data_IF_315832888150
#
_entry.id   IF_315832888150
#
_cell.length_a   1.000
_cell.length_b   1.000
_cell.length_c   1.000
_cell.angle_alpha   90.00
_cell.angle_beta   90.00
_cell.angle_gamma   90.00
#
_symmetry.space_group_name_H-M   'P 1'
#
loop_
_entity.id
_entity.type
_entity.pdbx_description
1 polymer ?
#
# COMPACT_ATOMS: atom_id res chain seq x y z
N UNK A 1 3.36 7.99 6.12
CA UNK A 1 1.37 8.32 5.81
C UNK A 1 0.87 8.92 7.17
N UNK A 2 1.10 10.25 7.38
CA UNK A 2 0.29 10.73 9.04
C UNK A 2 -1.33 10.29 9.17
N UNK A 3 -1.32 9.48 9.72
CA UNK A 3 -3.02 9.47 9.51
C UNK A 3 -3.72 9.85 11.00
N UNK A 4 -4.69 10.28 11.24
CA UNK A 4 -5.11 11.19 12.08
C UNK A 4 -6.59 10.90 12.30
N UNK A 5 -7.32 10.40 13.70
CA UNK A 5 -8.91 10.42 13.76
C UNK A 5 -8.99 11.79 14.06
N UNK A 6 -9.81 11.66 13.53
CA UNK A 6 -10.77 13.48 14.07
C UNK A 6 -12.46 13.33 14.89
N UNK A 7 -12.78 14.08 14.87
CA UNK A 7 -14.39 13.92 15.07
C UNK A 7 -15.29 14.27 14.14
N UNK A 8 -16.72 14.23 14.26
CA UNK A 8 -17.42 14.51 13.33
C UNK A 8 -17.35 15.66 12.89
N UNK A 9 -17.33 16.58 14.18
CA UNK A 9 -17.74 18.14 13.74
C UNK A 9 -16.31 18.62 12.76
N UNK A 10 -14.92 17.89 13.14
CA UNK A 10 -13.95 18.20 12.70
C UNK A 10 -13.97 17.84 10.93
N UNK A 11 -14.74 16.70 10.68
CA UNK A 11 -15.05 16.22 9.42
C UNK A 11 -15.86 16.82 8.62
N UNK A 12 -17.30 17.28 9.05
CA UNK A 12 -17.68 18.44 8.79
C UNK A 12 -17.39 19.36 8.25
N UNK A 13 -16.24 20.16 8.78
CA UNK A 13 -15.53 21.22 8.85
C UNK A 13 -14.54 21.05 7.66
N UNK A 14 -13.89 19.91 7.59
CA UNK A 14 -13.07 19.36 6.86
C UNK A 14 -13.73 19.41 5.29
N UNK A 15 -14.85 18.90 4.84
CA UNK A 15 -15.42 18.64 3.93
C UNK A 15 -15.64 19.34 3.05
N UNK A 16 -16.18 20.88 3.94
CA UNK A 16 -16.46 22.14 3.22
C UNK A 16 -15.30 22.77 2.70
N UNK A 17 -14.31 22.76 2.64
CA UNK A 17 -13.12 23.65 2.67
C UNK A 17 -12.79 22.87 0.69
N UNK A 18 -12.51 23.91 0.21
CA UNK A 18 -12.52 23.80 -0.93
C UNK A 18 -11.02 23.16 -1.52
N UNK A 19 -10.31 23.27 -1.11
CA UNK A 19 -8.85 22.56 -0.76
C UNK A 19 -8.79 20.99 -0.43
N UNK A 20 -10.01 20.43 -0.17
CA UNK A 20 -10.03 18.85 0.28
C UNK A 20 -10.86 18.42 -0.52
N UNK A 21 -10.34 17.07 -0.86
CA UNK A 21 -11.01 16.17 -1.86
C UNK A 21 -11.94 15.20 -1.33
N UNK A 22 -13.26 14.32 -0.90
CA UNK A 22 -13.80 13.87 -0.29
C UNK A 22 -14.18 12.61 -0.94
N UNK A 23 -13.74 11.59 -0.67
CA UNK A 23 -14.35 10.37 -0.93
C UNK A 23 -14.91 9.24 -0.57
N UNK A 24 -15.49 8.21 -1.00
CA UNK A 24 -16.32 7.66 -0.41
C UNK A 24 -16.12 5.78 -0.58
N UNK A 25 -15.24 4.73 -0.29
CA UNK A 25 -15.51 3.60 -0.60
C UNK A 25 -15.43 2.49 0.29
N UNK A 26 -16.35 1.43 -0.30
CA UNK A 26 -16.18 0.05 0.53
C UNK A 26 -15.23 -0.98 0.11
N UNK A 27 -15.27 -1.48 0.81
CA UNK A 27 -13.77 -2.86 1.54
C UNK A 27 -14.32 -3.47 0.25
N UNK A 28 -15.85 -4.24 -0.21
CA UNK A 28 -15.59 -4.39 -1.56
C UNK A 28 -14.96 -3.90 -2.70
N UNK A 29 -15.29 -3.17 -3.01
CA UNK A 29 -15.02 -1.70 -4.18
C UNK A 29 -13.44 -1.95 -4.37
N UNK A 30 -12.98 -1.39 -3.02
CA UNK A 30 -11.51 -1.72 -2.55
C UNK A 30 -10.74 -3.05 -3.45
N UNK A 31 -11.37 -4.34 -2.98
CA UNK A 31 -11.09 -5.52 -2.95
C UNK A 31 -11.33 -5.67 -4.83
N UNK A 32 -12.38 -5.52 -5.47
CA UNK A 32 -12.69 -5.35 -6.53
C UNK A 32 -11.77 -5.24 -7.68
N UNK A 33 -11.15 -3.42 -7.54
CA UNK A 33 -10.44 -2.59 -8.03
C UNK A 33 -8.87 -3.63 -7.95
N UNK A 34 -8.45 -4.21 -6.33
CA UNK A 34 -7.07 -4.44 -6.23
C UNK A 34 -7.20 -5.92 -6.97
N UNK A 35 -8.36 -6.55 -7.67
CA UNK A 35 -8.23 -7.58 -8.35
C UNK A 35 -7.86 -8.10 -9.21
N UNK A 36 -9.12 -6.78 -10.17
CA UNK A 36 -8.25 -6.67 -11.55
C UNK A 36 -7.13 -5.68 -11.66
N UNK A 37 -6.21 -5.32 -10.77
CA UNK A 37 -4.50 -4.88 -10.83
C UNK A 37 -3.53 -5.87 -9.72
N UNK A 38 -4.43 -7.48 -9.84
CA UNK A 38 -3.70 -8.10 -9.05
C UNK A 38 -2.78 -8.42 -10.28
N UNK A 39 -1.45 -7.81 -10.15
CA UNK A 39 -0.05 -8.16 -11.27
C UNK A 39 0.91 -8.58 -10.70
N UNK A 40 1.25 -10.02 -11.50
CA UNK A 40 2.23 -10.95 -11.09
C UNK A 40 3.48 -10.22 -11.45
N UNK A 41 4.47 -10.83 -10.79
CA UNK A 41 6.13 -10.34 -10.66
C UNK A 41 6.32 -10.13 -12.24
N UNK A 42 6.82 -8.67 -12.54
CA UNK A 42 6.91 -8.66 -13.87
C UNK A 42 8.50 -9.01 -14.37
N UNK A 43 8.85 -9.79 -15.82
CA UNK A 43 10.05 -10.34 -16.00
C UNK A 43 10.83 -9.37 -16.08
N UNK A 44 10.12 -8.21 -16.80
CA UNK A 44 11.00 -6.87 -16.89
C UNK A 44 11.22 -6.25 -15.74
N UNK A 45 10.24 -5.96 -15.32
CA UNK A 45 11.26 -5.46 -13.75
C UNK A 45 12.68 -6.38 -13.11
N UNK A 46 11.96 -7.73 -12.84
CA UNK A 46 13.10 -8.79 -12.68
C UNK A 46 14.49 -8.46 -13.14
N UNK A 47 14.30 -8.26 -14.63
CA UNK A 47 15.69 -7.86 -15.27
C UNK A 47 16.64 -6.53 -14.66
N UNK A 48 15.40 -5.30 -14.98
CA UNK A 48 16.09 -3.97 -14.67
C UNK A 48 16.37 -4.22 -13.16
N UNK A 49 15.99 -4.92 -12.45
CA UNK A 49 16.41 -4.71 -10.56
C UNK A 49 17.87 -5.67 -10.81
N UNK A 50 18.20 -7.28 -11.62
CA UNK A 50 18.87 -7.50 -11.85
C UNK A 50 20.51 -6.70 -12.07
N UNK A 51 19.86 -5.85 -13.43
CA UNK A 51 21.10 -5.55 -14.24
C UNK A 51 21.48 -4.20 -13.29
N UNK A 52 21.03 -3.42 -12.60
CA UNK A 52 20.79 -2.07 -11.78
C UNK A 52 20.91 -2.52 -10.68
N UNK A 53 20.98 -3.07 -10.10
CA UNK A 53 21.21 -3.01 -8.33
C UNK A 53 22.58 -3.22 -7.54
N UNK A 54 22.82 -1.86 -7.56
CA UNK A 54 24.67 -2.14 -6.56
C UNK A 54 24.66 -3.19 -5.75
N UNK A 55 26.33 -3.80 -5.92
CA UNK A 55 26.77 -5.07 -5.46
C UNK A 55 26.21 -5.10 -3.67
N UNK A 56 26.49 -4.10 -3.53
CA UNK A 56 26.00 -3.63 -1.70
C UNK A 56 24.33 -4.23 -1.21
N UNK A 57 23.91 -3.81 -2.53
CA UNK A 57 22.13 -4.42 -2.37
C UNK A 57 22.06 -5.78 -3.01
N UNK A 58 22.21 -6.38 -3.64
CA UNK A 58 22.04 -7.78 -4.32
C UNK A 58 21.27 -8.61 -3.29
N UNK A 59 21.87 -8.76 -1.65
CA UNK A 59 21.07 -9.55 -0.89
C UNK A 59 19.59 -9.19 -0.71
N UNK A 60 19.22 -8.24 -1.18
CA UNK A 60 17.76 -7.20 -0.91
C UNK A 60 17.02 -7.69 -2.27
N UNK A 61 17.43 -8.51 -3.43
CA UNK A 61 16.64 -8.56 -4.69
C UNK A 61 15.36 -8.85 -4.25
N UNK A 62 15.06 -9.42 -3.28
CA UNK A 62 13.72 -9.85 -3.44
C UNK A 62 12.80 -8.68 -2.53
N UNK A 63 13.43 -7.84 -1.92
CA UNK A 63 12.39 -6.11 -1.62
C UNK A 63 11.55 -5.52 -3.16
N UNK A 64 12.18 -6.46 -4.26
CA UNK A 64 11.18 -5.50 -5.55
C UNK A 64 10.31 -6.42 -5.92
N UNK A 65 10.21 -7.59 -5.22
CA UNK A 65 8.87 -8.82 -5.72
C UNK A 65 8.00 -7.81 -5.20
N UNK A 66 6.55 -7.68 -6.66
CA UNK A 66 5.41 -7.24 -5.90
C UNK A 66 4.39 -8.65 -5.06
N UNK A 67 4.72 -9.30 -5.10
CA UNK A 67 4.23 -10.67 -4.73
C UNK A 67 4.42 -11.06 -3.11
N UNK A 68 5.55 -10.55 -3.23
CA UNK A 68 5.94 -10.71 -1.69
C UNK A 68 5.63 -9.79 -1.02
N UNK A 69 5.46 -8.01 -1.41
CA UNK A 69 4.90 -7.08 -0.79
C UNK A 69 3.60 -7.24 -0.36
N UNK A 70 2.70 -7.85 -1.26
CA UNK A 70 1.28 -7.88 -0.60
C UNK A 70 1.08 -8.96 0.01
N UNK A 71 2.18 -9.84 0.46
CA UNK A 71 1.81 -10.22 1.94
C UNK A 71 2.03 -9.34 3.04
N UNK A 72 0.94 -10.05 3.58
CA UNK A 72 0.96 -8.83 5.26
C UNK A 72 1.88 -9.74 6.05
N UNK A 73 2.80 -9.15 7.30
CA UNK A 73 3.74 -9.86 8.06
C UNK A 73 2.90 -10.74 8.83
N UNK A 74 3.55 -11.26 9.29
CA UNK A 74 2.93 -12.41 10.87
C UNK A 74 2.44 -11.46 11.78
N UNK A 75 1.21 -11.53 12.36
CA UNK A 75 0.40 -10.88 13.71
C UNK A 75 1.52 -11.28 14.78
N UNK A 76 1.42 -9.63 15.35
CA UNK A 76 2.79 -9.82 16.89
C UNK A 76 1.43 -9.48 18.18
N UNK A 77 2.52 -9.85 18.78
CA UNK A 77 1.61 -9.90 20.28
C UNK A 77 1.55 -8.76 21.01
N UNK A 78 2.37 -7.54 19.90
CA UNK A 78 2.07 -5.96 20.42
C UNK A 78 1.18 -5.25 19.07
N UNK A 79 1.05 -5.97 18.16
CA UNK A 79 0.08 -5.36 16.76
C UNK A 79 -1.22 -4.74 17.54
N UNK A 80 -1.74 -3.94 17.15
CA UNK A 80 -3.70 -3.53 17.33
C UNK A 80 -4.15 -4.42 17.46
N UNK A 81 -4.93 -4.82 18.06
CA UNK A 81 -6.57 -5.81 17.56
C UNK A 81 -6.90 -4.82 16.64
N UNK A 82 -7.11 -5.04 15.40
CA UNK A 82 -7.81 -5.02 14.30
C UNK A 82 -9.34 -5.03 14.64
#
# INVERSE_FOLDING_TARGET
PRIAVISANAFHYTMKRKENTFFTTSIYEIERILQEREEEDDPENAKLVQDRLPPEYRSYRDVFSKSAADRLPEHRRYDHKI
#
